data_IF_976665210655
#
_entry.id   IF_976665210655
#
_cell.length_a   1.000
_cell.length_b   1.000
_cell.length_c   1.000
_cell.angle_alpha   90.00
_cell.angle_beta   90.00
_cell.angle_gamma   90.00
#
_symmetry.space_group_name_H-M   'P 1'
#
loop_
_entity.id
_entity.type
_entity.pdbx_description
1 polymer ?
#
# COMPACT_ATOMS: atom_id res chain seq x y z
N UNK A 1 26.94 -32.02 -8.01
CA UNK A 1 26.06 -31.48 -7.22
C UNK A 1 25.98 -30.28 -7.07
N UNK A 2 26.24 -29.19 -7.10
CA UNK A 2 26.07 -27.72 -6.31
C UNK A 2 24.86 -28.07 -5.49
N UNK A 3 24.69 -27.87 -4.10
CA UNK A 3 23.51 -27.50 -3.43
C UNK A 3 22.82 -26.31 -3.89
N UNK A 4 21.91 -25.88 -4.06
CA UNK A 4 21.02 -25.07 -4.28
C UNK A 4 21.35 -23.94 -2.98
N UNK A 5 21.94 -22.45 -3.25
CA UNK A 5 21.34 -21.95 -1.88
C UNK A 5 20.54 -21.16 -1.79
N UNK A 6 19.88 -22.07 -0.91
CA UNK A 6 18.52 -21.42 -0.06
C UNK A 6 18.90 -20.23 0.27
N UNK A 7 18.48 -19.01 -0.71
CA UNK A 7 18.00 -17.70 -0.41
C UNK A 7 16.63 -17.30 0.07
N UNK A 8 17.09 -16.70 1.65
CA UNK A 8 15.49 -16.01 1.74
C UNK A 8 14.92 -15.19 0.89
N UNK A 9 14.03 -15.95 0.34
CA UNK A 9 12.89 -15.36 -0.31
C UNK A 9 12.42 -13.99 0.25
N UNK A 10 12.20 -14.05 1.38
CA UNK A 10 11.59 -12.83 1.91
C UNK A 10 12.68 -11.54 1.84
N UNK A 11 13.74 -11.69 2.56
CA UNK A 11 15.47 -10.57 2.45
C UNK A 11 15.56 -10.75 1.25
N UNK A 12 15.25 -10.97 0.04
CA UNK A 12 15.51 -11.33 -1.22
C UNK A 12 14.40 -9.52 -1.87
N UNK A 13 13.15 -10.02 -1.45
CA UNK A 13 11.70 -9.40 -1.80
C UNK A 13 11.96 -8.22 -0.93
N UNK A 14 12.39 -8.27 0.36
CA UNK A 14 12.51 -6.95 1.04
C UNK A 14 13.80 -5.66 -0.13
N UNK A 15 14.57 -6.47 -0.31
CA UNK A 15 15.87 -5.94 -1.01
C UNK A 15 15.26 -5.32 -2.17
N UNK A 16 14.62 -5.89 -3.25
CA UNK A 16 13.90 -5.93 -4.45
C UNK A 16 12.70 -4.44 -3.95
N UNK A 17 12.04 -4.55 -3.25
CA UNK A 17 11.03 -3.52 -2.28
C UNK A 17 12.20 -1.97 -2.25
N UNK A 18 12.95 -2.15 -1.65
CA UNK A 18 13.84 -1.11 -1.10
C UNK A 18 14.77 -0.68 -2.58
N UNK A 19 14.85 -1.23 -3.21
CA UNK A 19 15.55 -0.84 -5.23
C UNK A 19 14.37 0.01 -5.93
N UNK A 20 13.20 -1.16 -5.88
CA UNK A 20 12.23 0.00 -6.62
C UNK A 20 11.79 1.39 -5.97
N UNK A 21 11.61 1.05 -4.93
CA UNK A 21 11.03 2.11 -4.04
C UNK A 21 12.25 3.62 -3.81
N UNK A 22 13.63 3.23 -3.84
CA UNK A 22 14.19 4.28 -4.18
C UNK A 22 14.10 4.85 -5.30
N UNK A 23 14.22 4.21 -6.64
CA UNK A 23 14.90 4.16 -7.58
C UNK A 23 13.48 4.75 -8.81
N UNK A 24 12.89 4.05 -8.41
CA UNK A 24 11.33 3.64 -9.57
C UNK A 24 11.40 2.22 -10.29
N UNK A 25 10.28 1.88 -10.58
CA UNK A 25 10.19 0.94 -12.01
C UNK A 25 11.23 0.73 -13.04
N UNK A 26 11.10 2.19 -13.83
CA UNK A 26 11.91 2.54 -14.95
C UNK A 26 13.42 2.73 -14.85
N UNK A 27 13.67 2.95 -14.13
CA UNK A 27 15.08 3.40 -13.41
C UNK A 27 15.88 2.46 -12.99
N UNK A 28 15.85 1.40 -12.64
CA UNK A 28 15.69 -0.05 -11.91
C UNK A 28 16.14 -1.51 -12.70
N UNK A 29 17.52 -1.26 -12.96
CA UNK A 29 18.12 -2.49 -14.09
C UNK A 29 18.12 -3.79 -13.41
N UNK A 30 17.88 -4.73 -14.33
CA UNK A 30 17.92 -6.49 -13.67
C UNK A 30 18.71 -6.45 -12.94
N UNK A 31 20.25 -5.84 -13.04
CA UNK A 31 21.76 -6.13 -12.33
C UNK A 31 21.23 -5.24 -11.50
N UNK A 32 21.17 -3.85 -10.86
CA UNK A 32 20.78 -3.42 -10.01
C UNK A 32 20.06 -4.39 -8.34
N UNK A 33 19.10 -4.78 -9.29
CA UNK A 33 18.11 -5.80 -8.13
C UNK A 33 18.67 -7.25 -8.15
N UNK A 34 19.56 -7.69 -9.00
CA UNK A 34 20.32 -8.47 -8.29
C UNK A 34 21.70 -8.38 -7.19
N UNK A 35 22.16 -7.79 -7.96
CA UNK A 35 23.25 -6.58 -6.64
C UNK A 35 22.72 -6.90 -5.27
N UNK A 36 21.46 -6.13 -5.64
CA UNK A 36 20.60 -6.01 -3.99
C UNK A 36 20.16 -7.09 -3.26
N UNK A 37 19.39 -8.17 -4.12
CA UNK A 37 19.13 -9.12 -3.87
C UNK A 37 19.87 -10.60 -3.37
N UNK A 38 21.36 -10.02 -3.32
CA UNK A 38 22.73 -11.31 -3.91
C UNK A 38 22.23 -12.19 -4.81
N UNK A 39 21.60 -11.77 -5.40
CA UNK A 39 21.87 -12.86 -6.45
C UNK A 39 22.10 -12.78 -7.78
N UNK A 40 22.93 -13.93 -8.37
CA UNK A 40 23.09 -13.76 -9.89
C UNK A 40 21.79 -13.55 -10.69
N UNK A 41 21.96 -12.75 -12.14
CA UNK A 41 20.95 -12.01 -12.87
C UNK A 41 20.17 -13.39 -12.97
N UNK A 42 20.92 -14.81 -14.00
CA UNK A 42 20.55 -16.07 -14.02
C UNK A 42 19.75 -16.34 -12.71
N UNK A 43 19.89 -16.47 -11.68
CA UNK A 43 19.25 -16.93 -10.31
C UNK A 43 17.68 -16.14 -9.89
N UNK A 44 17.91 -14.75 -10.42
CA UNK A 44 16.67 -14.02 -10.23
C UNK A 44 15.87 -14.46 -11.35
N UNK A 45 16.07 -14.22 -12.31
CA UNK A 45 15.25 -15.03 -14.08
C UNK A 45 14.72 -16.37 -13.27
N UNK A 46 15.47 -16.71 -13.08
CA UNK A 46 15.27 -18.34 -12.35
C UNK A 46 14.16 -18.54 -11.71
N UNK A 47 13.98 -17.34 -10.53
CA UNK A 47 13.30 -17.31 -9.01
C UNK A 47 12.12 -16.97 -9.31
N UNK A 48 12.18 -15.45 -10.52
CA UNK A 48 11.42 -14.33 -10.83
C UNK A 48 10.70 -14.45 -11.77
N UNK A 49 10.91 -14.86 -12.85
CA UNK A 49 11.04 -14.56 -14.09
C UNK A 49 11.47 -13.25 -14.57
N UNK A 50 11.06 -12.48 -15.02
CA UNK A 50 11.07 -10.74 -15.26
C UNK A 50 11.04 -9.73 -14.37
N UNK A 51 11.59 -8.48 -14.92
CA UNK A 51 11.72 -7.52 -13.81
C UNK A 51 9.99 -7.28 -13.50
N UNK A 52 8.89 -7.43 -14.24
CA UNK A 52 7.80 -7.54 -14.00
C UNK A 52 7.02 -8.13 -13.34
N UNK A 53 7.60 -9.27 -13.30
CA UNK A 53 7.02 -10.47 -12.12
C UNK A 53 7.47 -10.28 -10.84
N UNK A 54 8.86 -10.06 -10.95
CA UNK A 54 9.63 -9.68 -9.62
C UNK A 54 9.12 -8.12 -9.33
N UNK A 55 8.61 -7.53 -9.71
CA UNK A 55 7.43 -6.33 -9.22
C UNK A 55 6.66 -6.24 -8.65
N UNK A 56 5.57 -6.74 -9.31
CA UNK A 56 4.39 -7.76 -8.83
C UNK A 56 4.47 -8.46 -7.33
N UNK A 57 5.53 -9.30 -7.17
CA UNK A 57 5.70 -10.32 -5.76
C UNK A 57 6.71 -8.99 -4.86
N UNK A 58 6.85 -8.32 -5.17
CA UNK A 58 7.24 -7.31 -4.28
C UNK A 58 6.34 -6.20 -3.77
N UNK A 59 5.36 -5.79 -4.88
CA UNK A 59 4.32 -5.02 -4.75
C UNK A 59 3.14 -5.96 -3.48
N UNK A 60 2.81 -7.26 -3.84
CA UNK A 60 2.38 -8.22 -3.29
C UNK A 60 3.00 -7.95 -1.50
N UNK A 61 4.15 -8.85 -1.78
CA UNK A 61 4.92 -8.35 -0.19
C UNK A 61 4.60 -7.26 0.41
N UNK A 62 5.20 -6.58 0.17
CA UNK A 62 5.07 -4.80 0.30
C UNK A 62 3.82 -4.60 1.20
N UNK A 63 2.24 -5.33 0.27
CA UNK A 63 1.12 -5.35 0.94
C UNK A 63 0.83 -6.11 1.77
N UNK A 64 1.55 -7.29 1.79
CA UNK A 64 1.20 -7.91 3.29
C UNK A 64 1.58 -7.71 4.16
N UNK A 65 3.24 -7.17 4.14
CA UNK A 65 3.99 -6.71 5.32
C UNK A 65 3.35 -5.09 5.87
N UNK A 66 2.11 -4.59 5.26
CA UNK A 66 1.56 -2.86 5.54
C UNK A 66 0.19 -3.19 5.73
N UNK A 67 -0.52 -2.56 4.58
CA UNK A 67 -1.65 -2.77 4.61
C UNK A 67 -2.46 -3.44 5.14
N UNK A 68 -2.31 -4.49 4.48
CA UNK A 68 -2.94 -6.16 4.73
C UNK A 68 -3.00 -6.41 6.08
N UNK A 69 -1.63 -6.25 7.02
CA UNK A 69 -1.29 -7.15 8.14
C UNK A 69 -2.25 -5.75 8.57
N UNK A 70 -2.28 -4.45 8.81
CA UNK A 70 -2.91 -3.32 9.44
C UNK A 70 -4.28 -3.63 9.64
N UNK A 71 -4.69 -4.38 7.94
CA UNK A 71 -6.91 -4.19 7.94
C UNK A 71 -6.94 -5.53 9.17
N UNK A 72 -5.98 -6.40 8.89
CA UNK A 72 -6.45 -7.59 9.72
C UNK A 72 -6.09 -7.47 11.59
N UNK A 73 -5.37 -6.71 11.78
CA UNK A 73 -4.95 -6.07 13.13
C UNK A 73 -6.11 -5.62 13.40
N UNK A 74 -6.36 -4.88 12.47
CA UNK A 74 -7.98 -3.63 13.64
C UNK A 74 -8.81 -4.14 13.37
N UNK A 75 -9.31 -4.72 12.86
CA UNK A 75 -10.37 -5.53 12.24
C UNK A 75 -10.65 -6.85 13.34
N UNK A 76 -9.46 -7.60 13.22
CA UNK A 76 -9.76 -7.99 14.66
C UNK A 76 -9.48 -7.47 16.38
N UNK A 77 -9.50 -6.45 16.42
CA UNK A 77 -8.95 -5.87 17.72
C UNK A 77 -9.92 -3.87 18.16
N UNK A 78 -10.78 -3.98 16.82
CA UNK A 78 -11.21 -2.96 16.99
C UNK A 78 -13.03 -2.98 16.35
N UNK A 79 -13.51 -2.45 16.66
CA UNK A 79 -15.36 -1.88 16.79
C UNK A 79 -14.90 -1.38 15.05
N UNK A 80 -15.86 -1.75 14.26
CA UNK A 80 -15.88 -1.21 12.55
C UNK A 80 -15.43 0.01 12.65
N UNK A 81 -16.58 1.05 13.06
CA UNK A 81 -15.79 2.02 12.76
C UNK A 81 -14.79 3.25 13.26
N UNK A 82 -14.28 2.53 14.50
CA UNK A 82 -13.22 2.57 15.18
C UNK A 82 -11.75 2.19 14.29
N UNK A 83 -11.94 1.30 13.74
CA UNK A 83 -10.67 0.55 12.52
C UNK A 83 -10.59 1.09 11.39
N UNK A 84 -11.76 1.92 10.92
CA UNK A 84 -12.18 2.75 10.41
C UNK A 84 -11.20 4.11 10.91
N UNK A 85 -11.17 4.78 11.69
CA UNK A 85 -10.59 5.66 12.04
C UNK A 85 -8.95 5.33 12.13
N UNK A 86 -8.68 4.83 12.89
CA UNK A 86 -7.28 4.02 13.15
C UNK A 86 -6.81 3.86 12.24
N UNK A 87 -7.02 3.33 11.15
CA UNK A 87 -6.05 2.99 10.08
C UNK A 87 -5.51 4.45 9.38
N UNK A 88 -6.62 5.48 9.15
CA UNK A 88 -6.37 7.09 8.49
C UNK A 88 -5.35 7.46 9.57
N UNK A 89 -5.54 7.17 10.86
CA UNK A 89 -4.28 7.85 11.86
C UNK A 89 -3.30 6.80 11.73
N UNK A 90 -3.15 5.56 11.70
CA UNK A 90 -1.81 4.80 11.74
C UNK A 90 -1.05 5.53 10.51
N UNK A 91 -1.68 5.49 8.98
CA UNK A 91 -1.24 5.63 7.72
C UNK A 91 -0.44 8.10 7.53
N UNK A 92 -1.18 8.17 8.88
CA UNK A 92 -1.05 9.68 9.31
C UNK A 92 0.51 9.55 9.93
N UNK A 93 0.77 8.49 10.73
CA UNK A 93 1.51 8.90 11.95
C UNK A 93 2.87 8.43 10.62
N UNK A 94 2.64 6.80 9.98
CA UNK A 94 3.60 6.67 9.51
C UNK A 94 4.03 7.30 8.40
N UNK A 95 3.20 8.12 7.81
CA UNK A 95 3.65 9.33 6.72
C UNK A 95 4.52 10.37 7.49
N UNK A 96 4.35 10.93 8.57
CA UNK A 96 5.21 11.69 9.02
C UNK A 96 6.24 11.11 9.82
N UNK A 97 6.36 10.27 10.05
CA UNK A 97 7.69 9.60 10.40
C UNK A 97 8.37 8.92 9.68
N UNK A 98 8.66 9.07 8.33
CA UNK A 98 9.12 8.40 7.52
C UNK A 98 10.46 9.37 6.99
N UNK A 99 11.42 9.01 7.49
CA UNK A 99 12.53 10.04 7.20
C UNK A 99 12.82 10.66 5.62
N UNK A 100 13.00 9.60 5.00
CA UNK A 100 13.41 9.40 3.71
C UNK A 100 11.96 9.83 2.53
N UNK A 101 10.59 10.00 2.64
CA UNK A 101 9.59 10.34 2.25
C UNK A 101 9.22 9.72 1.03
N UNK A 102 9.20 8.41 1.15
CA UNK A 102 9.37 7.47 -0.21
C UNK A 102 7.58 7.51 0.03
N UNK A 103 6.65 7.77 0.86
CA UNK A 103 5.25 7.16 0.14
C UNK A 103 5.16 5.86 0.71
N UNK A 104 3.71 5.73 -0.69
CA UNK A 104 3.24 4.66 -0.66
C UNK A 104 4.11 3.88 -1.70
N UNK A 105 4.22 2.64 -1.72
CA UNK A 105 5.03 2.10 -2.55
C UNK A 105 3.57 1.43 -3.94
N UNK A 106 2.22 1.00 -3.41
CA UNK A 106 1.27 1.21 -4.27
C UNK A 106 0.48 2.07 -4.56
N UNK A 107 1.32 3.41 -4.34
CA UNK A 107 0.43 4.72 -5.25
C UNK A 107 1.78 5.06 -6.17
N UNK A 108 3.01 5.15 -5.69
CA UNK A 108 4.40 5.34 -6.87
C UNK A 108 4.04 4.60 -7.77
N UNK A 109 3.24 3.08 -7.88
CA UNK A 109 3.22 2.46 -8.89
C UNK A 109 2.17 2.65 -10.01
N UNK A 110 1.02 3.54 -9.21
CA UNK A 110 -0.15 4.02 -10.18
C UNK A 110 0.16 5.29 -10.86
N UNK A 111 1.26 6.05 -9.96
CA UNK A 111 1.22 7.33 -10.92
C UNK A 111 2.90 6.69 -11.90
N UNK A 112 3.75 5.87 -11.55
CA UNK A 112 4.97 5.54 -12.63
C UNK A 112 4.76 5.22 -13.52
N UNK A 113 4.14 2.99 -13.18
CA UNK A 113 4.17 2.45 -13.83
C UNK A 113 2.52 1.97 -14.63
N UNK A 114 1.76 2.08 -13.68
CA UNK A 114 0.14 2.00 -14.21
C UNK A 114 -0.13 2.44 -15.69
N UNK A 115 0.07 3.53 -15.60
CA UNK A 115 -0.12 4.69 -17.01
C UNK A 115 0.82 4.22 -18.82
N UNK A 116 1.78 3.43 -18.07
CA UNK A 116 2.59 2.88 -18.99
C UNK A 116 2.15 1.26 -19.66
N UNK A 117 1.60 0.47 -18.58
CA UNK A 117 1.84 -0.75 -18.45
C UNK A 117 0.16 -1.11 -18.27
N UNK A 118 -0.57 -2.01 -19.38
CA UNK A 118 -1.87 -2.48 -19.02
C UNK A 118 -2.11 -3.47 -17.74
N UNK A 119 -1.15 -4.47 -17.37
CA UNK A 119 -1.60 -5.53 -17.10
C UNK A 119 -0.91 -5.12 -15.28
N UNK A 120 -0.33 -4.34 -15.16
CA UNK A 120 0.15 -3.36 -13.65
C UNK A 120 -0.78 -2.69 -13.33
N UNK A 121 -0.80 -2.11 -14.51
CA UNK A 121 -2.42 -0.84 -14.81
C UNK A 121 -3.60 -1.74 -13.51
N UNK A 122 -3.98 -2.58 -14.17
CA UNK A 122 -5.02 -3.62 -13.59
C UNK A 122 -4.94 -4.58 -12.36
N UNK A 123 -3.34 -4.40 -12.23
CA UNK A 123 -3.27 -5.03 -10.86
C UNK A 123 -2.76 -4.13 -9.78
N UNK A 124 -2.50 -2.73 -10.25
CA UNK A 124 -2.61 -1.78 -9.00
C UNK A 124 -3.85 -1.63 -8.44
N UNK A 125 -4.82 -1.35 -9.80
CA UNK A 125 -6.10 -0.93 -9.31
C UNK A 125 -7.10 -2.05 -8.65
N UNK A 126 -6.76 -3.45 -8.32
CA UNK A 126 -7.44 -4.40 -8.01
C UNK A 126 -7.08 -4.26 -6.70
N UNK A 127 -5.76 -3.88 -6.13
CA UNK A 127 -5.08 -3.30 -4.49
C UNK A 127 -5.80 -2.46 -4.06
N UNK A 128 -6.46 -1.61 -4.84
CA UNK A 128 -6.99 -0.03 -4.15
C UNK A 128 -8.13 -0.61 -4.36
N UNK A 129 -8.87 -1.72 -4.47
CA UNK A 129 -10.35 -2.53 -4.22
C UNK A 129 -9.73 -2.69 -3.25
N UNK A 130 -8.61 -3.28 -2.85
CA UNK A 130 -9.03 -4.39 -1.49
C UNK A 130 -9.25 -3.06 -0.81
N UNK A 131 -8.71 -2.04 -0.69
CA UNK A 131 -8.39 -1.25 0.44
C UNK A 131 -10.23 -0.23 0.29
N UNK A 132 -10.72 -0.17 -0.43
CA UNK A 132 -11.73 0.39 -0.75
C UNK A 132 -13.13 -0.53 0.09
N UNK A 133 -12.88 -2.19 -0.80
CA UNK A 133 -13.24 -3.06 0.26
C UNK A 133 -13.56 -2.59 1.74
N UNK A 134 -11.83 -3.14 1.91
CA UNK A 134 -12.45 -2.90 3.77
C UNK A 134 -13.00 -1.69 4.40
N UNK A 135 -13.00 -0.21 3.72
CA UNK A 135 -13.81 1.00 4.34
C UNK A 135 -14.93 0.75 3.90
N UNK A 136 -15.51 -0.18 2.88
CA UNK A 136 -16.98 0.05 2.59
C UNK A 136 -17.64 -1.45 3.36
N UNK A 137 -16.84 -2.82 3.50
CA UNK A 137 -17.16 -3.39 4.81
C UNK A 137 -17.45 -3.07 6.32
N UNK A 138 -16.60 -2.73 6.53
CA UNK A 138 -16.49 -1.60 7.99
C UNK A 138 -17.88 -0.75 8.44
N UNK A 139 -17.66 0.54 7.34
CA UNK A 139 -18.87 1.30 7.66
C UNK A 139 -19.86 0.88 7.34
N UNK A 140 -20.25 -0.29 6.40
CA UNK A 140 -21.60 -0.78 6.41
C UNK A 140 -21.76 -1.91 7.58
N UNK A 141 -21.41 -2.45 8.07
CA UNK A 141 -21.12 -3.22 9.55
C UNK A 141 -21.60 -2.34 10.82
N UNK A 142 -20.75 -0.79 10.70
CA UNK A 142 -20.63 0.46 11.73
C UNK A 142 -22.31 1.06 11.56
N UNK A 143 -22.84 0.88 10.35
CA UNK A 143 -24.49 1.47 9.84
C UNK A 143 -25.12 0.73 10.45
N UNK A 144 -24.90 -0.96 10.16
CA UNK A 144 -25.79 -2.14 10.85
C UNK A 144 -25.90 -1.86 12.61
N UNK A 145 -24.97 -1.65 12.73
CA UNK A 145 -24.95 -1.35 14.63
C UNK A 145 -25.10 0.16 14.54
N UNK A 146 -25.51 1.18 14.06
CA UNK A 146 -26.35 1.97 14.31
C UNK A 146 -25.27 3.12 14.64
N UNK A 147 -23.89 2.74 14.56
CA UNK A 147 -22.61 3.50 15.14
C UNK A 147 -22.37 5.00 13.85
N UNK A 148 -22.80 5.01 12.72
CA UNK A 148 -22.74 5.27 11.79
C UNK A 148 -23.75 5.78 10.72
N UNK A 149 -24.34 6.69 10.89
CA UNK A 149 -25.72 7.50 9.71
C UNK A 149 -25.81 6.43 8.53
N UNK A 150 -26.95 6.22 8.28
CA UNK A 150 -27.57 5.17 7.26
C UNK A 150 -27.50 6.64 5.86
N UNK A 151 -27.81 7.72 6.73
CA UNK A 151 -28.13 8.53 5.11
C UNK A 151 -27.25 8.87 3.81
N UNK A 152 -25.90 8.03 3.91
CA UNK A 152 -24.97 7.57 2.78
C UNK A 152 -24.45 6.78 2.64
N UNK A 153 -24.51 6.02 1.07
CA UNK A 153 -24.13 4.98 1.19
C UNK A 153 -22.85 4.16 1.33
N UNK A 154 -22.32 3.47 2.25
CA UNK A 154 -21.39 2.75 2.34
C UNK A 154 -20.36 2.87 1.66
N UNK A 155 -20.46 3.03 0.29
CA UNK A 155 -19.27 2.56 -0.86
C UNK A 155 -19.30 3.81 -1.41
N UNK A 156 -19.90 4.96 -1.26
CA UNK A 156 -19.74 6.49 -1.38
C UNK A 156 -18.60 6.95 -0.47
N UNK A 157 -18.64 6.74 0.70
CA UNK A 157 -17.83 6.96 2.25
C UNK A 157 -16.02 6.17 1.93
N UNK A 158 -16.74 5.01 1.41
CA UNK A 158 -15.41 4.07 1.25
C UNK A 158 -14.26 4.91 0.53
N UNK A 159 -15.08 5.01 -0.91
CA UNK A 159 -14.37 5.69 -2.74
C UNK A 159 -14.02 7.44 -1.29
N UNK A 160 -14.75 7.93 -1.07
CA UNK A 160 -13.97 9.48 -0.42
C UNK A 160 -13.41 8.56 0.71
N UNK A 161 -12.80 7.92 1.76
CA UNK A 161 -11.76 7.99 2.21
C UNK A 161 -10.57 7.10 1.88
N UNK A 162 -10.96 6.66 0.33
CA UNK A 162 -9.89 5.67 -0.63
C UNK A 162 -9.08 7.11 -0.70
N UNK A 163 -10.05 8.00 -1.64
CA UNK A 163 -9.00 8.96 -2.15
C UNK A 163 -8.62 9.79 -0.84
N UNK A 164 -9.32 10.20 0.00
CA UNK A 164 -8.55 11.01 1.50
C UNK A 164 -6.98 10.13 1.84
N UNK A 165 -7.07 9.00 1.80
CA UNK A 165 -5.79 7.85 2.19
C UNK A 165 -4.40 8.03 0.82
N UNK A 166 -5.15 8.32 -0.59
CA UNK A 166 -4.32 8.77 -1.88
C UNK A 166 -3.80 9.74 -1.42
N UNK A 167 -4.35 10.84 -1.02
CA UNK A 167 -4.13 12.70 -0.87
C UNK A 167 -3.37 12.50 0.19
N UNK A 168 -3.49 11.85 1.11
CA UNK A 168 -2.25 11.79 2.72
C UNK A 168 -1.32 11.49 2.27
N UNK A 169 -1.09 10.48 1.41
CA UNK A 169 0.01 9.66 0.93
C UNK A 169 1.45 10.48 0.06
N UNK A 170 0.44 11.13 -1.05
CA UNK A 170 0.68 12.28 -2.02
C UNK A 170 1.45 13.11 -1.52
N UNK A 171 0.81 13.90 -0.48
CA UNK A 171 0.76 15.07 0.57
C UNK A 171 1.80 14.92 1.27
N UNK A 172 2.00 13.67 1.98
CA UNK A 172 3.42 13.63 2.76
C UNK A 172 4.65 13.59 2.38
N UNK A 173 4.40 12.93 0.52
CA UNK A 173 6.35 13.45 0.26
C UNK A 173 6.40 14.52 0.12
N UNK A 174 5.72 15.68 -0.10
CA UNK A 174 6.29 16.85 0.01
C UNK A 174 6.01 17.84 0.75
N UNK A 175 5.35 17.56 1.82
CA UNK A 175 4.90 18.59 3.25
C UNK A 175 4.20 17.06 4.21
N UNK A 176 5.47 16.57 5.13
CA UNK A 176 4.51 15.64 6.12
C UNK A 176 4.09 16.24 7.43
N UNK A 177 3.63 17.15 6.95
CA UNK A 177 3.20 17.97 8.33
C UNK A 177 1.77 17.33 9.03
N UNK A 178 1.82 16.92 10.06
CA UNK A 178 0.75 15.82 10.63
C UNK A 178 -0.24 17.18 10.94
N UNK A 179 -0.33 18.25 11.19
CA UNK A 179 -1.69 19.60 10.84
C UNK A 179 -2.29 19.54 9.78
N UNK A 180 -1.35 19.56 8.77
CA UNK A 180 -1.91 19.13 6.92
C UNK A 180 -2.88 17.85 7.34
N UNK A 181 -1.66 16.63 7.42
CA UNK A 181 -2.19 15.36 6.60
C UNK A 181 -4.03 15.02 7.67
N UNK A 182 -3.75 15.41 8.51
CA UNK A 182 -5.10 15.34 9.64
C UNK A 182 -6.13 16.50 9.33
N UNK A 183 -6.06 17.54 8.69
CA UNK A 183 -6.80 18.24 8.16
C UNK A 183 -7.17 17.96 6.87
N UNK A 184 -6.73 16.98 5.97
CA UNK A 184 -7.52 16.44 5.15
C UNK A 184 -8.58 15.75 5.64
N UNK A 185 -8.09 14.29 6.35
CA UNK A 185 -8.37 13.32 7.29
C UNK A 185 -10.01 13.55 8.06
N UNK A 186 -9.91 14.89 8.32
CA UNK A 186 -10.68 15.62 9.33
C UNK A 186 -12.39 15.55 9.12
N UNK A 187 -12.80 16.69 7.68
CA UNK A 187 -13.61 16.27 7.09
C UNK A 187 -14.56 14.99 7.09
N UNK A 188 -14.09 14.56 6.02
CA UNK A 188 -14.55 13.01 5.61
C UNK A 188 -14.60 11.93 6.83
N UNK A 189 -13.71 12.12 7.79
CA UNK A 189 -14.06 11.09 9.11
C UNK A 189 -15.17 11.45 10.14
N UNK A 190 -15.48 13.16 9.66
CA UNK A 190 -16.40 13.70 10.76
C UNK A 190 -17.63 12.97 9.79
N UNK A 191 -17.98 12.83 8.38
CA UNK A 191 -18.42 12.02 7.67
C UNK A 191 -19.29 10.78 8.49
N UNK A 192 -18.55 9.94 8.89
CA UNK A 192 -19.25 8.69 9.75
C UNK A 192 -19.59 9.12 11.06
N UNK A 193 -19.85 10.49 11.83
CA UNK A 193 -20.55 10.85 12.91
C UNK A 193 -22.11 11.00 12.62
#
# INVERSE_FOLDING_TARGET
>A
MARPREFDEMTALEAAIECFWQNGYEATSVRDLASKMGLSAPSLYNAYGDKRALYERALEHYLDQSARALIKRLEESLPPKQAVRQFIEEIIRHSVNDPERRGCFLINSALEVAPHDRELRVFVADRFAEIESFFRRSIKAAQAEGTVPQNRAAKDLARLLLGVLLGIRVLARSKPERALLEGVARPALALLD
#
